data_IF_714791761563
#
_entry.id   IF_714791761563
#
_cell.length_a   1.000
_cell.length_b   1.000
_cell.length_c   1.000
_cell.angle_alpha   90.00
_cell.angle_beta   90.00
_cell.angle_gamma   90.00
#
_symmetry.space_group_name_H-M   'P 1'
#
loop_
_entity.id
_entity.type
_entity.pdbx_description
1 polymer ?
#
# COMPACT_ATOMS: atom_id res chain seq x y z
N UNK A 1 17.75 44.39 -27.64
CA UNK A 1 18.96 43.37 -27.18
C UNK A 1 19.13 42.58 -26.22
N UNK A 2 18.58 41.12 -26.84
CA UNK A 2 17.59 40.20 -26.11
C UNK A 2 18.99 38.99 -26.02
N UNK A 3 20.04 39.45 -26.34
CA UNK A 3 21.21 38.89 -25.84
C UNK A 3 21.82 38.68 -24.70
N UNK A 4 21.97 40.06 -23.95
CA UNK A 4 22.17 39.71 -22.61
C UNK A 4 22.12 39.76 -21.38
N UNK A 5 20.55 39.24 -21.34
CA UNK A 5 20.00 38.51 -20.40
C UNK A 5 20.19 36.75 -20.02
N UNK A 6 20.95 36.37 -21.34
CA UNK A 6 21.34 34.53 -21.25
C UNK A 6 22.63 34.17 -20.71
N UNK A 7 23.33 35.40 -20.42
CA UNK A 7 24.97 35.20 -19.11
C UNK A 7 24.83 35.40 -18.17
N UNK A 8 23.71 35.63 -17.05
CA UNK A 8 23.13 35.46 -15.10
C UNK A 8 22.80 33.83 -15.55
N UNK A 9 23.31 32.94 -15.62
CA UNK A 9 22.36 31.52 -14.86
C UNK A 9 23.76 30.73 -15.87
N UNK A 10 24.64 30.39 -15.53
CA UNK A 10 25.67 29.27 -15.11
C UNK A 10 25.98 28.49 -14.02
N UNK A 11 24.33 27.87 -14.12
CA UNK A 11 23.92 26.61 -13.16
C UNK A 11 24.29 25.77 -14.03
N UNK A 12 25.14 25.08 -12.81
CA UNK A 12 25.92 23.54 -13.50
C UNK A 12 24.09 22.84 -13.94
N UNK A 13 24.08 22.25 -15.37
CA UNK A 13 22.63 21.69 -15.03
C UNK A 13 22.36 19.94 -14.43
N UNK A 14 23.86 19.64 -14.07
CA UNK A 14 24.06 18.35 -12.72
C UNK A 14 23.32 18.81 -11.25
N UNK A 15 24.34 19.86 -10.92
CA UNK A 15 23.77 21.03 -9.44
C UNK A 15 21.90 20.71 -9.95
N UNK A 16 21.41 21.02 -10.94
CA UNK A 16 19.73 21.59 -10.96
C UNK A 16 19.29 19.90 -11.23
N UNK A 17 19.77 19.16 -11.46
CA UNK A 17 19.04 17.70 -11.27
C UNK A 17 19.53 17.24 -10.18
N UNK A 18 20.62 17.21 -9.38
CA UNK A 18 20.70 16.92 -8.29
C UNK A 18 19.42 17.34 -7.09
N UNK A 19 19.16 18.58 -7.16
CA UNK A 19 18.33 19.08 -6.90
C UNK A 19 16.78 18.44 -6.68
N UNK A 20 16.68 18.29 -7.93
CA UNK A 20 14.83 17.73 -8.40
C UNK A 20 15.09 15.91 -8.19
N UNK A 21 16.29 15.93 -8.01
CA UNK A 21 16.40 14.55 -7.59
C UNK A 21 15.94 13.97 -6.10
N UNK A 22 16.52 15.22 -5.36
CA UNK A 22 16.59 15.10 -3.78
C UNK A 22 14.87 15.16 -3.46
N UNK A 23 14.49 16.42 -4.15
CA UNK A 23 13.25 17.12 -3.99
C UNK A 23 12.03 15.83 -4.35
N UNK A 24 12.28 15.45 -5.59
CA UNK A 24 11.57 14.05 -5.63
C UNK A 24 11.87 12.79 -5.07
N UNK A 25 12.68 12.44 -4.96
CA UNK A 25 12.83 11.36 -3.64
C UNK A 25 12.32 11.80 -2.43
N UNK A 26 12.26 12.31 -1.53
CA UNK A 26 11.84 13.58 -0.29
C UNK A 26 9.85 12.96 -0.76
N UNK A 27 9.57 14.15 -1.41
CA UNK A 27 8.03 14.28 -1.59
C UNK A 27 7.56 12.76 -1.69
N UNK A 28 8.39 11.80 -2.78
CA UNK A 28 7.62 10.63 -2.85
C UNK A 28 7.71 9.41 -1.99
N UNK A 29 9.07 9.64 -1.44
CA UNK A 29 8.72 8.91 0.64
C UNK A 29 7.75 9.37 1.39
N UNK A 30 7.32 10.66 1.41
CA UNK A 30 6.69 11.13 2.33
C UNK A 30 5.71 10.66 1.65
N UNK A 31 5.02 10.59 0.15
CA UNK A 31 4.05 10.07 -0.04
C UNK A 31 3.52 8.51 0.35
N UNK A 32 4.82 8.01 0.07
CA UNK A 32 4.69 6.40 0.52
C UNK A 32 4.73 6.40 2.32
N UNK A 33 5.11 7.55 3.11
CA UNK A 33 4.78 7.45 4.59
C UNK A 33 3.62 7.84 4.78
N UNK A 34 3.17 8.84 4.12
CA UNK A 34 1.44 9.01 4.67
C UNK A 34 0.32 7.75 4.44
N UNK A 35 0.68 7.08 2.75
CA UNK A 35 -0.68 6.32 1.98
C UNK A 35 -0.46 5.20 2.84
N UNK A 36 0.95 4.59 2.26
CA UNK A 36 1.33 2.94 2.51
C UNK A 36 2.44 2.91 3.21
N UNK A 37 2.83 3.81 4.29
CA UNK A 37 3.83 3.53 5.65
C UNK A 37 3.85 2.03 5.93
N UNK A 38 3.24 1.57 5.75
CA UNK A 38 2.69 -0.22 6.36
C UNK A 38 2.50 -1.10 5.42
N UNK A 39 2.33 -0.50 4.31
CA UNK A 39 1.70 -1.82 3.27
C UNK A 39 3.00 -1.86 2.15
N UNK A 40 3.02 -3.56 1.64
CA UNK A 40 3.31 -3.81 0.48
C UNK A 40 2.29 -3.30 -0.51
N UNK A 41 2.90 -2.78 -1.67
CA UNK A 41 2.46 -1.74 -2.73
C UNK A 41 2.83 -1.85 -3.99
N UNK A 42 2.12 -1.69 -4.68
CA UNK A 42 2.74 -1.93 -6.23
C UNK A 42 3.52 -0.72 -6.66
N UNK A 43 4.48 -0.08 -7.05
CA UNK A 43 5.23 0.76 -7.03
C UNK A 43 4.72 1.72 -7.98
N UNK A 44 4.17 1.10 -9.58
CA UNK A 44 3.11 1.97 -10.44
C UNK A 44 1.89 2.74 -9.52
N UNK A 45 1.33 1.98 -8.63
CA UNK A 45 0.34 2.83 -7.94
C UNK A 45 0.59 4.33 -7.26
N UNK A 46 1.90 3.70 -6.30
CA UNK A 46 2.34 4.60 -5.91
C UNK A 46 2.64 5.82 -6.69
N UNK A 47 3.24 5.64 -7.61
CA UNK A 47 3.90 6.57 -8.12
C UNK A 47 2.90 7.41 -9.20
N UNK A 48 1.69 6.46 -9.73
CA UNK A 48 0.72 7.02 -10.15
C UNK A 48 -0.51 8.15 -9.04
N UNK A 49 0.02 7.56 -7.81
CA UNK A 49 -1.09 8.35 -6.75
C UNK A 49 -0.06 9.66 -6.56
N UNK A 50 1.37 9.57 -6.41
CA UNK A 50 1.97 10.77 -6.46
C UNK A 50 1.74 11.77 -7.94
N UNK A 51 2.22 11.36 -8.90
CA UNK A 51 1.67 12.65 -9.93
C UNK A 51 0.37 13.23 -9.83
N UNK A 52 -0.79 12.88 -9.27
CA UNK A 52 -2.15 13.07 -9.32
C UNK A 52 -2.29 14.77 -8.28
N UNK A 53 -0.78 14.33 -7.59
CA UNK A 53 -0.70 16.15 -7.45
C UNK A 53 -0.55 16.79 -8.04
N UNK A 54 -0.52 18.40 -8.48
CA UNK A 54 -0.56 18.86 -9.68
C UNK A 54 0.73 19.73 -9.50
N UNK A 55 1.48 19.72 -8.04
CA UNK A 55 2.86 20.23 -7.60
C UNK A 55 3.62 19.27 -7.18
N UNK A 56 3.75 18.36 -7.88
CA UNK A 56 4.64 17.37 -8.04
C UNK A 56 5.74 17.49 -8.88
N UNK A 57 7.08 16.94 -7.91
CA UNK A 57 8.00 17.17 -9.00
C UNK A 57 8.33 15.95 -10.46
N UNK A 58 7.90 16.18 -11.30
CA UNK A 58 8.04 15.52 -12.36
C UNK A 58 9.78 14.72 -12.31
N UNK A 59 9.47 13.06 -13.34
CA UNK A 59 10.59 12.32 -12.61
C UNK A 59 11.88 12.67 -13.82
N UNK A 60 11.02 12.64 -15.02
CA UNK A 60 11.77 13.44 -16.36
C UNK A 60 12.81 14.54 -15.83
N UNK A 61 12.70 15.22 -14.78
CA UNK A 61 13.43 16.50 -14.33
C UNK A 61 14.84 15.91 -12.83
N UNK A 62 14.63 14.64 -13.22
CA UNK A 62 15.50 14.06 -11.87
C UNK A 62 16.88 12.92 -12.87
N UNK A 63 17.43 12.20 -12.24
CA UNK A 63 18.40 11.17 -12.42
C UNK A 63 17.47 10.01 -12.95
N UNK A 64 16.85 9.74 -12.77
CA UNK A 64 16.40 8.52 -13.04
C UNK A 64 15.58 8.47 -14.45
N UNK A 65 15.76 7.48 -15.12
CA UNK A 65 15.04 7.79 -16.17
C UNK A 65 13.77 6.86 -16.35
N UNK A 66 14.10 5.93 -15.48
CA UNK A 66 12.68 5.23 -15.49
C UNK A 66 12.07 5.06 -13.40
N UNK A 67 10.79 4.47 -13.77
CA UNK A 67 10.41 4.46 -11.76
C UNK A 67 11.12 3.23 -11.70
N UNK A 68 11.44 1.58 -12.74
CA UNK A 68 12.17 0.66 -12.17
C UNK A 68 13.84 1.07 -11.46
N UNK A 69 14.40 2.21 -12.50
CA UNK A 69 15.29 2.82 -11.42
C UNK A 69 15.48 3.08 -10.54
N UNK A 70 14.57 3.95 -10.18
CA UNK A 70 14.06 4.78 -9.09
C UNK A 70 13.90 3.63 -8.38
N UNK A 71 13.03 2.81 -8.15
CA UNK A 71 12.72 2.01 -7.03
C UNK A 71 13.71 0.53 -6.59
N UNK A 72 14.65 0.26 -7.58
CA UNK A 72 15.82 -0.07 -7.67
C UNK A 72 17.16 0.85 -6.59
N UNK A 73 17.00 2.08 -6.88
CA UNK A 73 17.86 3.01 -5.99
C UNK A 73 17.56 3.13 -4.59
N UNK A 74 15.78 3.30 -4.58
CA UNK A 74 15.44 3.24 -2.85
C UNK A 74 15.57 1.76 -2.34
N UNK A 75 15.52 0.27 -3.10
CA UNK A 75 16.53 -0.59 -2.27
C UNK A 75 17.32 -0.78 -1.92
N UNK A 76 18.88 -0.18 -2.91
CA UNK A 76 19.51 -0.18 -2.73
C UNK A 76 19.95 1.05 -1.41
N UNK A 77 19.27 2.13 -1.37
CA UNK A 77 19.64 3.24 -0.25
C UNK A 77 18.78 2.52 0.82
N UNK A 78 18.37 1.25 1.05
CA UNK A 78 17.56 1.13 2.20
C UNK A 78 16.42 1.83 3.01
N UNK A 79 15.62 2.02 1.69
CA UNK A 79 14.80 3.46 1.98
C UNK A 79 13.51 2.58 1.96
N UNK A 80 13.04 2.05 0.69
CA UNK A 80 12.02 0.73 0.64
C UNK A 80 13.07 -0.64 0.85
N UNK A 81 12.13 -1.81 1.47
CA UNK A 81 12.17 -3.42 0.50
C UNK A 81 11.76 -3.25 -0.56
N UNK A 82 12.29 -3.59 -1.37
CA UNK A 82 11.66 -3.63 -3.16
C UNK A 82 11.53 -5.09 -3.71
N UNK A 83 10.94 -5.49 -3.65
CA UNK A 83 10.28 -6.84 -4.48
C UNK A 83 10.05 -7.23 -5.88
N UNK A 84 10.56 -7.86 -7.10
CA UNK A 84 10.62 -8.15 -8.23
C UNK A 84 8.91 -9.04 -8.53
N UNK A 85 8.15 -9.26 -8.92
CA UNK A 85 7.37 -10.08 -9.15
C UNK A 85 7.08 -10.10 -10.88
N UNK A 86 6.05 -11.67 -10.93
CA UNK A 86 5.91 -11.03 -12.71
C UNK A 86 4.97 -9.90 -13.19
N UNK A 87 4.28 -9.66 -11.85
CA UNK A 87 3.11 -8.69 -11.86
C UNK A 87 3.84 -7.28 -12.00
N UNK A 88 5.00 -6.93 -11.58
CA UNK A 88 6.09 -6.16 -11.93
C UNK A 88 6.39 -5.80 -10.29
N UNK A 89 7.08 -4.16 -9.99
CA UNK A 89 7.69 -3.76 -8.72
C UNK A 89 6.93 -3.68 -7.58
N UNK A 90 7.14 -4.20 -6.37
CA UNK A 90 6.25 -4.50 -5.05
C UNK A 90 7.53 -3.45 -4.40
N UNK A 91 6.86 -3.17 -3.46
CA UNK A 91 7.56 -1.69 -2.60
C UNK A 91 7.05 -1.67 -1.33
N UNK A 92 7.51 -1.62 -0.06
CA UNK A 92 7.36 -1.29 1.38
C UNK A 92 8.31 -0.38 2.17
N UNK A 93 7.92 0.79 2.80
CA UNK A 93 8.46 1.52 3.33
C UNK A 93 9.32 1.30 4.39
N UNK A 94 10.48 1.47 4.37
CA UNK A 94 11.73 0.78 6.10
C UNK A 94 11.16 1.98 6.73
N UNK A 95 10.55 1.99 7.86
CA UNK A 95 10.34 3.49 8.97
C UNK A 95 11.22 2.90 9.69
N UNK A 96 12.61 4.26 9.87
CA UNK A 96 13.51 3.83 10.76
C UNK A 96 13.18 4.62 12.15
N UNK A 97 12.21 5.07 12.41
CA UNK A 97 11.31 6.04 13.51
C UNK A 97 11.04 5.24 15.03
N UNK A 98 11.58 4.75 15.78
CA UNK A 98 11.14 4.14 16.85
C UNK A 98 10.19 4.24 17.48
N UNK A 99 9.34 5.41 17.44
CA UNK A 99 7.78 5.33 18.37
C UNK A 99 6.58 4.94 17.04
N UNK A 100 7.09 4.93 16.04
CA UNK A 100 6.23 4.63 15.28
C UNK A 100 5.86 2.70 15.02
N UNK A 101 7.01 1.84 15.08
CA UNK A 101 7.11 0.59 14.99
C UNK A 101 6.21 0.18 15.92
N UNK A 102 6.33 1.15 17.66
CA UNK A 102 5.54 0.36 18.51
C UNK A 102 4.20 0.56 18.08
N UNK A 103 3.77 1.84 17.82
CA UNK A 103 1.78 1.53 17.56
C UNK A 103 1.35 0.98 16.43
N UNK A 104 2.67 0.95 15.48
CA UNK A 104 1.86 -0.44 14.51
C UNK A 104 2.29 -1.62 15.12
N UNK A 105 3.41 -1.95 15.94
CA UNK A 105 2.72 -3.53 16.35
C UNK A 105 1.75 -3.80 17.13
N UNK A 106 0.83 -2.55 17.50
CA UNK A 106 -0.32 -2.51 18.52
C UNK A 106 -1.34 -2.35 17.26
N UNK A 107 -1.53 -1.91 16.10
CA UNK A 107 -2.47 -1.93 15.54
C UNK A 107 -3.00 -2.76 15.16
N UNK A 108 -1.31 -3.85 13.81
CA UNK A 108 -1.83 -4.53 13.33
C UNK A 108 -2.35 -6.03 14.34
N UNK A 109 -1.90 -5.86 15.38
CA UNK A 109 -2.33 -6.73 16.35
C UNK A 109 -3.91 -6.50 16.54
N UNK A 110 -4.67 -5.68 16.95
CA UNK A 110 -5.88 -5.43 16.93
C UNK A 110 -6.31 -5.75 15.61
N UNK A 111 -6.45 -5.07 14.02
CA UNK A 111 -7.18 -6.07 13.11
C UNK A 111 -6.93 -7.47 13.26
N UNK A 112 -5.66 -7.87 13.46
CA UNK A 112 -6.16 -9.64 13.44
C UNK A 112 -6.36 -10.14 14.32
N UNK A 113 -6.90 -9.61 15.81
CA UNK A 113 -7.53 -10.20 16.56
C UNK A 113 -9.12 -10.15 15.96
N UNK A 114 -9.57 -8.41 15.66
CA UNK A 114 -10.51 -8.08 14.88
C UNK A 114 -11.11 -9.33 13.94
N UNK A 115 -10.47 -9.63 12.82
CA UNK A 115 -10.46 -10.34 12.00
C UNK A 115 -10.71 -11.85 12.28
N UNK A 116 -9.81 -12.08 13.43
CA UNK A 116 -10.50 -13.34 13.96
C UNK A 116 -11.37 -14.10 14.73
N UNK A 117 -12.16 -12.91 15.43
CA UNK A 117 -13.26 -12.90 16.05
C UNK A 117 -14.60 -12.80 14.77
N UNK A 118 -14.53 -12.10 13.77
CA UNK A 118 -15.34 -11.90 13.01
C UNK A 118 -15.68 -13.26 12.39
N UNK A 119 -14.21 -14.02 12.37
CA UNK A 119 -14.18 -15.74 11.77
C UNK A 119 -15.06 -16.42 12.12
N UNK A 120 -14.75 -16.36 13.64
CA UNK A 120 -16.04 -16.95 14.69
C UNK A 120 -17.31 -16.50 14.87
N UNK A 121 -17.55 -15.99 14.74
CA UNK A 121 -19.13 -15.01 15.09
C UNK A 121 -19.29 -16.04 13.40
N UNK A 122 -18.87 -15.63 12.20
CA UNK A 122 -19.90 -16.10 11.37
C UNK A 122 -19.42 -17.59 11.19
N UNK A 123 -18.69 -18.19 11.83
CA UNK A 123 -19.25 -19.54 12.05
C UNK A 123 -20.32 -19.88 12.82
N UNK A 124 -20.38 -19.81 13.57
CA UNK A 124 -21.35 -19.59 14.85
C UNK A 124 -22.82 -19.03 14.20
N UNK A 125 -22.91 -17.92 13.49
CA UNK A 125 -24.36 -17.85 12.73
C UNK A 125 -24.25 -18.96 11.23
N UNK A 126 -23.64 -19.20 11.06
CA UNK A 126 -23.95 -20.51 10.11
C UNK A 126 -24.40 -21.73 10.62
N UNK A 127 -23.56 -22.12 11.94
CA UNK A 127 -24.25 -23.07 12.54
C UNK A 127 -25.24 -23.00 13.11
N UNK A 128 -26.03 -21.80 13.30
CA UNK A 128 -27.08 -21.46 14.01
C UNK A 128 -28.20 -21.52 12.94
N UNK A 129 -28.35 -21.18 12.05
CA UNK A 129 -28.63 -20.85 10.62
C UNK A 129 -28.93 -22.27 10.29
N UNK A 130 -27.86 -23.39 10.33
CA UNK A 130 -28.03 -24.63 9.63
C UNK A 130 -28.69 -25.59 10.50
N UNK A 131 -28.67 -25.34 11.93
CA UNK A 131 -29.60 -26.14 12.78
C UNK A 131 -31.16 -25.68 12.49
N UNK A 132 -31.24 -24.44 12.41
CA UNK A 132 -32.54 -24.16 12.39
C UNK A 132 -33.37 -24.09 10.97
N UNK A 133 -32.82 -24.46 9.79
CA UNK A 133 -32.76 -25.39 8.70
C UNK A 133 -33.34 -26.82 9.01
N UNK A 134 -32.35 -27.47 9.31
CA UNK A 134 -32.74 -28.57 10.03
C UNK A 134 -33.84 -29.07 10.90
N UNK A 135 -34.34 -27.95 11.77
CA UNK A 135 -35.48 -28.23 12.13
C UNK A 135 -36.60 -27.63 11.80
N UNK A 136 -36.35 -27.08 10.60
CA UNK A 136 -37.62 -26.36 9.63
C UNK A 136 -38.00 -27.50 8.61
N UNK A 137 -36.53 -28.48 8.59
CA UNK A 137 -37.19 -29.58 7.50
C UNK A 137 -37.90 -30.96 7.82
N UNK A 138 -38.10 -31.13 8.83
CA UNK A 138 -38.45 -32.33 10.25
C UNK A 138 -39.87 -32.30 10.01
N UNK A 139 -39.95 -33.75 8.44
CA UNK A 139 -41.56 -33.75 7.81
C UNK A 139 -42.63 -34.22 9.28
N UNK A 140 -43.61 -33.31 9.49
CA UNK A 140 -44.45 -34.37 9.94
C UNK A 140 -45.12 -35.56 9.70
N UNK A 141 -44.71 -36.98 9.92
CA UNK A 141 -44.69 -38.32 9.15
C UNK A 141 -44.20 -39.26 10.57
N UNK A 142 -45.36 -39.97 10.96
CA UNK A 142 -46.46 -40.81 10.83
C UNK A 142 -47.21 -41.14 12.08
N UNK A 143 -48.23 -41.25 12.24
CA UNK A 143 -48.94 -42.15 12.82
C UNK A 143 -50.17 -42.38 12.46
N UNK A 144 -50.28 -43.46 11.32
CA UNK A 144 -51.36 -44.07 10.78
C UNK A 144 -52.31 -45.09 11.92
N UNK A 145 -53.39 -45.32 12.07
CA UNK A 145 -53.94 -46.23 12.89
C UNK A 145 -53.60 -47.64 12.99
N UNK A 146 -53.98 -48.33 13.96
CA UNK A 146 -54.71 -49.50 13.38
C UNK A 146 -56.17 -49.92 14.29
N UNK A 147 -56.92 -50.11 13.95
CA UNK A 147 -58.13 -51.43 14.53
C UNK A 147 -58.77 -50.96 15.57
N UNK A 148 -60.33 -50.56 15.82
CA UNK A 148 -61.37 -51.70 14.82
C UNK A 148 -62.34 -50.92 15.24
#
# INVERSE_FOLDING_TARGET
GHQRQMQIFGQNPNRIVEGYSEEFETSFLEHMKRSHRFSRVAATVVYNEYINDRHHVHMNSTQWATLTEFIKYLGRTGKCKVEETPKGWFITYIDRDSETLFKERMKNKRIKADMADEEKQEKEIRKQIEKAEQLMQLPTTDSDQPSQ
#
